data_IF_511490519091
#
_entry.id   IF_511490519091
#
_cell.length_a   1.000
_cell.length_b   1.000
_cell.length_c   1.000
_cell.angle_alpha   90.00
_cell.angle_beta   90.00
_cell.angle_gamma   90.00
#
_symmetry.space_group_name_H-M   'P 1'
#
loop_
_entity.id
_entity.type
_entity.pdbx_description
1 polymer ?
#
# COMPACT_ATOMS: atom_id res chain seq x y z
N UNK A 1 -29.82 36.34 9.45
CA UNK A 1 -29.04 35.17 10.25
C UNK A 1 -29.56 33.90 9.85
N UNK A 2 -30.28 33.73 8.76
CA UNK A 2 -30.87 32.35 7.94
C UNK A 2 -29.74 32.19 7.30
N UNK A 3 -29.36 32.56 6.25
CA UNK A 3 -28.59 32.62 5.03
C UNK A 3 -26.79 32.32 5.90
N UNK A 4 -26.31 32.99 6.82
CA UNK A 4 -25.14 32.13 7.28
C UNK A 4 -24.79 30.68 7.53
N UNK A 5 -25.76 30.40 8.60
CA UNK A 5 -25.90 28.53 8.54
C UNK A 5 -25.97 27.82 7.59
N UNK A 6 -26.58 28.49 6.24
CA UNK A 6 -26.65 27.42 5.06
C UNK A 6 -25.56 27.75 4.14
N UNK A 7 -24.66 29.02 4.34
CA UNK A 7 -23.36 28.76 3.41
C UNK A 7 -22.36 28.34 4.29
N UNK A 8 -22.04 27.94 5.57
CA UNK A 8 -21.37 27.19 6.29
C UNK A 8 -21.75 25.32 6.59
N UNK A 9 -22.82 25.42 6.33
CA UNK A 9 -23.16 23.70 5.85
C UNK A 9 -22.47 23.46 4.62
N UNK A 10 -22.44 24.24 3.52
CA UNK A 10 -21.92 23.81 2.31
C UNK A 10 -20.18 23.60 2.39
N UNK A 11 -19.92 24.54 2.96
CA UNK A 11 -18.23 24.73 3.39
C UNK A 11 -18.05 23.13 3.91
N UNK A 12 -18.98 22.99 5.16
CA UNK A 12 -18.44 21.52 5.70
C UNK A 12 -18.62 20.37 4.58
N UNK A 13 -19.59 20.70 3.71
CA UNK A 13 -19.97 19.01 2.92
C UNK A 13 -18.78 19.42 2.04
N UNK A 14 -17.77 20.57 1.54
CA UNK A 14 -17.02 20.29 0.63
C UNK A 14 -15.27 20.11 1.22
N UNK A 15 -15.50 20.16 2.31
CA UNK A 15 -14.25 19.45 3.28
C UNK A 15 -14.37 18.42 3.47
N UNK A 16 -14.95 17.50 3.27
CA UNK A 16 -15.08 16.31 3.29
C UNK A 16 -14.98 14.92 2.44
N UNK A 17 -14.20 15.36 1.40
CA UNK A 17 -13.55 14.25 0.29
C UNK A 17 -12.12 14.50 0.42
N UNK A 18 -11.16 14.71 0.58
CA UNK A 18 -10.01 15.61 0.93
C UNK A 18 -8.85 14.41 1.72
N UNK A 19 -9.52 13.91 2.50
CA UNK A 19 -8.93 12.84 3.19
C UNK A 19 -8.26 11.70 2.74
N UNK A 20 -6.74 11.12 2.81
CA UNK A 20 -6.07 10.02 2.12
C UNK A 20 -6.96 8.77 2.51
N UNK A 21 -7.34 7.83 1.15
CA UNK A 21 -8.02 6.52 1.77
C UNK A 21 -6.89 5.77 1.26
N UNK A 22 -7.04 4.47 1.84
CA UNK A 22 -5.96 2.98 1.41
C UNK A 22 -7.44 2.07 1.85
N UNK A 23 -7.67 1.43 0.67
CA UNK A 23 -8.07 -0.03 0.92
C UNK A 23 -7.06 -1.01 0.89
N UNK A 24 -7.31 -2.31 1.97
CA UNK A 24 -6.76 -3.47 1.27
C UNK A 24 -7.10 -4.44 0.82
N UNK A 25 -7.11 -4.93 -0.49
CA UNK A 25 -7.42 -5.64 -1.60
C UNK A 25 -6.79 -7.21 -1.83
N UNK A 26 -5.56 -7.43 -1.48
CA UNK A 26 -5.02 -8.35 -1.45
C UNK A 26 -3.84 -8.59 -0.47
N UNK A 27 -4.31 -10.17 -0.50
CA UNK A 27 -2.92 -10.54 0.77
C UNK A 27 -2.53 -11.70 0.31
N UNK A 28 -0.72 -12.33 -0.53
CA UNK A 28 -0.42 -13.37 -1.04
C UNK A 28 0.69 -13.63 -0.05
N UNK A 29 0.45 -14.88 0.58
CA UNK A 29 1.26 -15.84 1.46
C UNK A 29 1.69 -16.95 0.85
N UNK A 30 0.93 -17.17 -0.86
CA UNK A 30 1.43 -18.16 -1.19
C UNK A 30 2.55 -18.88 -1.60
N UNK A 31 3.11 -17.60 -2.24
CA UNK A 31 4.88 -17.57 -2.60
C UNK A 31 5.41 -18.24 -1.41
N UNK A 32 6.14 -18.96 -1.85
CA UNK A 32 7.19 -20.29 -0.77
C UNK A 32 7.80 -19.26 -0.21
N UNK A 33 8.19 -18.24 -0.51
CA UNK A 33 9.51 -17.37 0.32
C UNK A 33 8.99 -15.80 0.30
N UNK A 34 7.83 -15.31 -0.31
CA UNK A 34 6.94 -13.92 -0.36
C UNK A 34 5.94 -14.17 -0.25
N UNK A 35 5.79 -13.02 0.69
CA UNK A 35 4.67 -11.86 0.55
C UNK A 35 4.31 -10.47 0.09
N UNK A 36 3.21 -10.50 0.34
CA UNK A 36 3.30 -9.17 -0.16
C UNK A 36 1.38 -8.92 -0.10
N UNK A 37 1.33 -7.37 -0.01
CA UNK A 37 0.02 -6.68 0.05
C UNK A 37 -0.19 -5.70 -0.35
N UNK A 38 -1.46 -5.33 -0.99
CA UNK A 38 -1.98 -4.63 -2.02
C UNK A 38 -3.06 -3.55 -1.68
N UNK A 39 -2.89 -2.45 -1.96
CA UNK A 39 -3.73 -1.52 -1.20
C UNK A 39 -3.76 -0.54 -2.43
N UNK A 40 -5.44 -0.44 -2.33
CA UNK A 40 -5.93 0.49 -3.76
C UNK A 40 -6.29 2.08 -2.43
N UNK A 41 -5.57 2.61 -3.56
CA UNK A 41 -5.47 4.39 -2.86
C UNK A 41 -6.59 5.81 -3.37
N UNK A 42 -6.83 6.67 -2.89
CA UNK A 42 -7.23 7.75 -3.49
C UNK A 42 -6.88 8.74 -2.48
N UNK A 43 -7.52 10.21 -3.37
CA UNK A 43 -7.57 11.19 -2.11
C UNK A 43 -5.34 11.78 -1.96
N UNK A 44 -4.81 11.42 -2.56
CA UNK A 44 -3.18 11.66 -2.11
C UNK A 44 -2.40 12.47 -3.02
N UNK A 45 -1.28 12.99 -2.69
CA UNK A 45 -0.96 13.95 -2.80
C UNK A 45 -0.07 13.70 -4.39
N UNK A 46 0.01 14.93 -5.11
CA UNK A 46 0.28 14.41 -6.90
C UNK A 46 1.73 14.63 -6.62
N UNK A 47 2.28 15.56 -5.33
CA UNK A 47 3.85 15.98 -5.54
C UNK A 47 3.75 14.18 -5.21
N UNK A 48 5.38 13.37 -5.63
CA UNK A 48 5.86 12.38 -5.72
C UNK A 48 6.60 12.14 -4.32
N UNK A 49 7.19 13.05 -4.05
CA UNK A 49 7.96 13.03 -2.87
C UNK A 49 6.95 12.75 -1.59
N UNK A 50 6.04 13.94 -1.49
CA UNK A 50 4.72 13.57 -0.42
C UNK A 50 4.16 12.81 -0.70
N UNK A 51 3.59 12.16 -1.61
CA UNK A 51 3.18 11.13 -1.82
C UNK A 51 3.66 10.18 -1.16
N UNK A 52 5.02 9.82 -1.38
CA UNK A 52 5.44 8.50 -0.75
C UNK A 52 6.24 8.58 0.50
N UNK A 53 5.87 9.86 1.01
CA UNK A 53 6.45 10.18 2.88
C UNK A 53 5.24 9.68 3.07
N UNK A 54 3.96 9.82 2.76
CA UNK A 54 2.14 9.66 3.22
C UNK A 54 2.23 8.22 2.79
N UNK A 55 2.52 7.14 2.12
CA UNK A 55 2.76 5.95 1.77
C UNK A 55 3.65 5.24 2.53
N UNK A 56 4.74 5.98 3.12
CA UNK A 56 6.05 5.09 4.25
C UNK A 56 5.12 4.98 5.44
N UNK A 57 4.80 6.13 6.16
CA UNK A 57 4.42 6.49 7.34
C UNK A 57 2.96 5.79 7.23
N UNK A 58 1.81 5.54 6.48
CA UNK A 58 0.70 4.37 6.19
C UNK A 58 1.37 2.70 6.35
N UNK A 59 2.46 2.86 5.76
CA UNK A 59 2.50 1.53 5.45
C UNK A 59 3.62 0.93 7.07
N UNK A 60 4.11 1.43 7.76
CA UNK A 60 4.88 1.37 9.17
C UNK A 60 3.71 1.23 9.90
N UNK A 61 1.96 2.05 9.64
CA UNK A 61 1.51 1.73 10.85
C UNK A 61 -0.02 0.57 10.65
N UNK A 62 0.31 0.17 9.15
CA UNK A 62 -0.81 -0.42 8.98
C UNK A 62 -0.71 -1.86 8.08
N UNK A 63 1.22 -2.59 8.12
CA UNK A 63 1.38 -3.47 7.03
C UNK A 63 1.56 -4.43 8.43
N UNK A 64 1.08 -5.87 7.36
CA UNK A 64 1.29 -6.95 8.19
C UNK A 64 2.08 -7.11 9.20
N UNK A 65 2.04 -7.98 10.55
CA UNK A 65 3.02 -7.96 11.55
C UNK A 65 4.43 -8.94 10.86
N UNK A 66 5.58 -8.02 10.60
CA UNK A 66 6.36 -8.80 9.92
C UNK A 66 7.20 -10.18 10.95
N UNK A 67 6.89 -10.16 12.52
CA UNK A 67 7.37 -10.87 12.87
C UNK A 67 6.43 -12.01 13.56
N UNK A 68 5.73 -12.60 12.51
CA UNK A 68 4.50 -13.54 12.34
C UNK A 68 5.03 -13.76 11.68
N UNK A 69 5.30 -13.46 10.69
CA UNK A 69 5.32 -14.33 9.19
C UNK A 69 6.46 -15.48 9.48
N UNK A 70 5.66 -16.48 8.35
CA UNK A 70 6.73 -18.32 8.74
C UNK A 70 8.09 -17.60 8.21
N UNK A 71 8.85 -18.97 8.86
CA UNK A 71 10.30 -18.65 8.64
C UNK A 71 10.56 -18.85 7.53
N UNK A 72 10.11 -19.16 6.43
CA UNK A 72 10.26 -19.53 4.68
C UNK A 72 10.29 -18.15 4.10
N UNK A 73 9.43 -17.28 4.83
CA UNK A 73 9.41 -16.27 3.81
C UNK A 73 10.62 -15.24 3.83
N UNK A 74 11.45 -14.54 3.09
CA UNK A 74 12.49 -13.71 3.04
C UNK A 74 12.15 -12.83 2.21
N UNK A 75 10.88 -12.35 1.94
CA UNK A 75 10.81 -11.40 1.01
C UNK A 75 9.07 -10.69 1.68
N UNK A 76 8.84 -9.24 2.01
CA UNK A 76 7.92 -8.91 2.07
C UNK A 76 7.65 -7.69 1.08
N UNK A 77 6.69 -7.31 0.80
CA UNK A 77 6.31 -6.27 -0.34
C UNK A 77 5.02 -5.57 0.11
N UNK A 78 4.69 -4.27 0.01
CA UNK A 78 3.33 -3.66 0.29
C UNK A 78 3.29 -2.82 -1.26
N UNK A 79 2.44 -2.41 -2.11
CA UNK A 79 2.02 -2.02 -3.09
C UNK A 79 0.93 -1.11 -3.36
N UNK A 80 0.83 -0.10 -3.67
CA UNK A 80 0.01 0.81 -3.81
C UNK A 80 -0.23 1.19 -4.88
N UNK A 81 -1.58 1.07 -5.53
CA UNK A 81 -1.94 1.34 -7.13
C UNK A 81 -3.54 2.47 -6.74
N UNK A 82 -3.56 3.39 -7.71
CA UNK A 82 -4.52 4.34 -7.85
C UNK A 82 -6.28 3.61 -7.76
N UNK A 83 -6.80 3.62 -7.03
CA UNK A 83 -8.64 2.90 -6.59
C UNK A 83 -8.74 3.74 -8.44
N UNK A 84 -8.98 2.98 -9.32
CA UNK A 84 -9.81 3.13 -10.54
C UNK A 84 -10.97 2.08 -11.13
N UNK A 85 -10.91 1.92 -12.45
CA UNK A 85 -11.77 1.05 -12.73
C UNK A 85 -10.59 0.16 -13.57
N UNK A 86 -9.51 0.38 -14.27
CA UNK A 86 -8.29 -0.45 -14.53
C UNK A 86 -8.54 -1.63 -13.10
N UNK A 87 -7.53 -0.85 -11.97
CA UNK A 87 -7.43 -1.82 -11.11
C UNK A 87 -8.34 -2.63 -10.06
N UNK A 88 -9.57 -1.76 -9.99
CA UNK A 88 -10.32 -2.53 -9.59
C UNK A 88 -10.94 -4.19 -10.69
N UNK A 89 -11.58 -3.82 -12.00
CA UNK A 89 -11.22 -4.66 -12.80
C UNK A 89 -10.41 -5.77 -13.07
N UNK A 90 -9.41 -5.57 -12.75
CA UNK A 90 -8.28 -6.45 -12.84
C UNK A 90 -8.04 -7.51 -11.65
N UNK A 91 -8.24 -6.40 -10.70
CA UNK A 91 -8.47 -7.34 -9.06
C UNK A 91 -9.07 -8.74 -9.12
N UNK A 92 -10.58 -8.28 -9.57
CA UNK A 92 -11.52 -9.21 -9.53
C UNK A 92 -11.53 -10.57 -10.92
N UNK A 93 -10.82 -10.12 -12.03
CA UNK A 93 -10.04 -11.05 -13.18
C UNK A 93 -9.05 -11.91 -12.46
N UNK A 94 -7.98 -11.14 -11.92
CA UNK A 94 -7.06 -12.16 -11.55
C UNK A 94 -7.29 -12.97 -10.46
N UNK A 95 -8.40 -13.15 -9.33
CA UNK A 95 -9.20 -13.89 -9.03
C UNK A 95 -9.46 -15.20 -9.99
N UNK A 96 -10.30 -14.84 -11.05
CA UNK A 96 -10.38 -16.02 -11.94
C UNK A 96 -9.02 -16.70 -12.65
N UNK A 97 -8.44 -16.02 -12.92
CA UNK A 97 -7.14 -16.33 -13.54
C UNK A 97 -6.36 -17.08 -13.30
N UNK A 98 -6.39 -17.25 -11.80
CA UNK A 98 -5.24 -18.09 -11.01
C UNK A 98 -4.10 -17.65 -10.81
N UNK A 99 -4.09 -15.87 -10.94
CA UNK A 99 -2.64 -15.44 -10.99
C UNK A 99 -1.42 -15.35 -11.61
N UNK A 100 -1.71 -15.34 -12.81
CA UNK A 100 -0.64 -15.73 -14.00
C UNK A 100 0.48 -14.91 -14.15
N UNK A 101 -0.71 -13.33 -13.96
CA UNK A 101 0.27 -12.14 -14.78
C UNK A 101 -0.08 -11.15 -13.35
N UNK A 102 0.97 -9.87 -13.27
CA UNK A 102 0.75 -8.74 -12.27
C UNK A 102 -0.05 -7.95 -12.95
N UNK A 103 -0.67 -7.48 -11.76
CA UNK A 103 -1.36 -6.32 -11.64
C UNK A 103 -0.74 -4.96 -12.02
N UNK A 104 1.14 -5.15 -12.05
CA UNK A 104 1.89 -3.97 -12.72
C UNK A 104 1.61 -4.14 -14.11
N UNK A 105 2.28 -5.13 -14.78
CA UNK A 105 1.84 -4.75 -15.92
C UNK A 105 0.58 -4.66 -16.89
N UNK A 106 -0.41 -4.95 -16.23
CA UNK A 106 -1.62 -4.17 -16.93
C UNK A 106 -2.48 -3.21 -16.41
N UNK A 107 -1.51 -2.51 -15.23
CA UNK A 107 -2.41 -1.10 -14.69
C UNK A 107 -1.26 -0.32 -14.20
N UNK A 108 0.08 -0.29 -15.15
CA UNK A 108 1.29 0.27 -14.84
C UNK A 108 1.01 1.69 -14.59
N UNK A 109 0.22 2.35 -15.33
CA UNK A 109 -0.27 3.56 -15.26
C UNK A 109 -1.06 4.37 -13.75
N UNK A 110 -1.27 3.46 -13.23
CA UNK A 110 -1.70 3.67 -12.01
C UNK A 110 -1.10 3.26 -10.80
N UNK A 111 0.39 2.49 -11.09
CA UNK A 111 1.08 2.20 -9.94
C UNK A 111 1.43 3.52 -9.29
N UNK A 112 1.12 3.56 -7.79
CA UNK A 112 2.11 4.45 -6.85
C UNK A 112 2.80 4.80 -5.97
N UNK A 113 3.39 3.25 -6.47
CA UNK A 113 4.60 2.93 -5.10
C UNK A 113 4.71 1.69 -4.09
N UNK A 114 5.52 1.18 -3.83
CA UNK A 114 6.04 -0.19 -3.38
C UNK A 114 7.38 0.54 -2.35
N UNK A 115 7.20 -0.49 -0.91
CA UNK A 115 8.35 -0.40 -0.05
C UNK A 115 7.90 -2.23 0.29
N UNK A 116 9.62 -2.82 -0.28
CA UNK A 116 10.12 -4.04 -0.20
C UNK A 116 11.11 -4.01 1.00
N UNK A 117 10.88 -5.15 1.91
CA UNK A 117 11.55 -5.43 3.38
C UNK A 117 11.95 -6.90 2.53
N UNK A 118 13.27 -6.86 3.37
CA UNK A 118 14.02 -8.52 2.67
C UNK A 118 14.24 -8.98 4.33
N UNK A 119 14.71 -10.11 4.46
CA UNK A 119 14.64 -10.80 6.23
C UNK A 119 16.21 -11.14 5.94
N UNK A 120 17.02 -10.07 7.15
CA UNK A 120 18.36 -10.50 6.81
C UNK A 120 18.98 -12.23 6.73
N UNK A 121 20.00 -11.86 6.32
CA UNK A 121 20.55 -13.28 6.09
C UNK A 121 21.28 -13.68 7.11
N UNK A 122 21.85 -12.48 7.82
CA UNK A 122 22.85 -13.10 8.63
C UNK A 122 21.92 -13.38 9.94
N UNK A 123 20.30 -12.54 10.23
CA UNK A 123 20.01 -12.78 11.25
C UNK A 123 18.49 -12.29 10.86
N UNK A 124 17.69 -14.16 11.10
CA UNK A 124 16.41 -14.03 10.65
C UNK A 124 15.23 -13.36 11.04
N UNK A 125 15.67 -12.60 12.47
CA UNK A 125 15.07 -11.88 12.98
C UNK A 125 15.03 -10.39 13.14
N UNK A 126 15.38 -9.99 11.71
CA UNK A 126 16.07 -8.77 11.28
C UNK A 126 14.90 -8.32 10.06
N UNK A 127 14.19 -7.36 9.38
CA UNK A 127 13.45 -7.01 8.44
C UNK A 127 14.01 -6.14 8.00
N UNK A 128 14.64 -5.63 6.50
CA UNK A 128 15.33 -4.25 6.09
C UNK A 128 14.78 -3.50 4.98
N UNK A 129 14.17 -2.58 5.10
CA UNK A 129 13.72 -2.07 4.05
C UNK A 129 14.86 -2.21 2.70
N UNK A 130 14.69 -2.62 1.85
CA UNK A 130 15.77 -2.65 0.94
C UNK A 130 15.42 -1.74 -0.80
N UNK A 131 13.52 -1.33 -0.58
CA UNK A 131 13.10 -0.46 -1.92
C UNK A 131 12.02 0.46 -0.88
N UNK A 132 11.95 2.08 -1.10
CA UNK A 132 12.66 2.57 -2.35
C UNK A 132 14.12 2.87 -1.33
N UNK A 133 14.92 3.05 -1.68
CA UNK A 133 16.38 3.59 -1.08
C UNK A 133 16.36 4.65 -0.22
N UNK A 134 15.79 5.62 -0.60
CA UNK A 134 15.77 6.99 -0.16
C UNK A 134 15.13 6.96 1.29
N UNK A 135 14.48 5.55 2.11
CA UNK A 135 13.98 5.07 3.40
C UNK A 135 14.83 4.49 3.64
N UNK A 136 15.11 4.41 4.97
CA UNK A 136 15.46 3.05 5.96
C UNK A 136 14.73 3.29 6.87
N UNK A 137 14.46 1.92 7.10
CA UNK A 137 13.83 1.19 8.17
C UNK A 137 14.24 0.00 8.41
N UNK A 138 14.05 -0.73 9.47
CA UNK A 138 14.73 -2.19 9.90
C UNK A 138 13.66 -2.03 11.46
N UNK A 139 13.42 -4.04 11.12
CA UNK A 139 12.24 -4.26 11.93
C UNK A 139 13.00 -5.11 12.77
N UNK A 140 13.17 -4.85 14.09
CA UNK A 140 13.44 -6.57 14.90
C UNK A 140 12.58 -7.21 15.84
N UNK A 141 12.16 -8.57 14.91
CA UNK A 141 11.45 -9.55 15.67
C UNK A 141 12.27 -10.55 17.62
N UNK A 142 11.14 -9.89 18.06
CA UNK A 142 11.65 -10.45 19.30
C UNK A 142 11.81 -11.98 19.72
#
# INVERSE_FOLDING_TARGET
MKYLLSVLLILLIVSCDNEFHAERVDIDTSCQTGANELYLTNNYPKDVAERRKLYFEFAKLNMMNLCDLDSCISSYSITFYEDCNCTRGYIKRQEELRRVESLYERCENYYNGSFLYERSKDNPNVWILTYPKEFKDTIYCK
#
